data_IF_063273999881
#
_entry.id   IF_063273999881
#
_cell.length_a   1.000
_cell.length_b   1.000
_cell.length_c   1.000
_cell.angle_alpha   90.00
_cell.angle_beta   90.00
_cell.angle_gamma   90.00
#
_symmetry.space_group_name_H-M   'P 1'
#
loop_
_entity.id
_entity.type
_entity.pdbx_description
1 polymer ?
#
# COMPACT_ATOMS: atom_id res chain seq x y z
N UNK A 1 26.35 -3.46 -6.11
CA UNK A 1 25.70 -2.40 -6.52
C UNK A 1 24.08 -1.98 -5.19
N UNK A 2 23.77 -0.91 -5.70
CA UNK A 2 22.88 -0.52 -4.56
C UNK A 2 21.91 -0.07 -5.59
N UNK A 3 21.02 -1.10 -6.50
CA UNK A 3 20.30 -1.05 -6.95
C UNK A 3 19.27 -0.66 -6.46
N UNK A 4 18.84 -0.94 -5.28
CA UNK A 4 17.36 -0.83 -4.74
C UNK A 4 17.34 0.45 -4.36
N UNK A 5 18.63 0.99 -3.85
CA UNK A 5 18.90 2.69 -3.36
C UNK A 5 18.73 3.43 -4.12
N UNK A 6 19.44 3.18 -5.39
CA UNK A 6 19.26 3.98 -6.61
C UNK A 6 17.63 4.13 -7.04
N UNK A 7 17.02 2.77 -7.33
CA UNK A 7 15.78 2.60 -7.60
C UNK A 7 14.45 3.37 -6.69
N UNK A 8 14.76 3.87 -5.19
CA UNK A 8 13.86 4.72 -4.75
C UNK A 8 14.57 6.15 -4.62
N UNK A 9 15.76 6.03 -4.79
CA UNK A 9 16.50 7.34 -5.40
C UNK A 9 15.43 8.42 -6.72
N UNK A 10 15.15 7.33 -7.69
CA UNK A 10 14.36 7.94 -8.88
C UNK A 10 13.40 7.58 -9.21
N UNK A 11 12.36 7.28 -7.81
CA UNK A 11 11.19 7.25 -7.57
C UNK A 11 10.67 8.60 -7.14
N UNK A 12 11.94 8.63 -6.10
CA UNK A 12 11.78 10.72 -5.28
C UNK A 12 11.72 11.32 -6.39
N UNK A 13 12.96 11.33 -7.16
CA UNK A 13 13.12 12.31 -7.96
C UNK A 13 12.30 12.73 -8.96
N UNK A 14 11.50 11.11 -9.75
CA UNK A 14 10.57 11.59 -10.19
C UNK A 14 9.35 12.32 -9.64
N UNK A 15 8.58 11.98 -8.28
CA UNK A 15 7.96 12.91 -7.52
C UNK A 15 7.98 14.70 -7.66
N UNK A 16 9.31 14.53 -6.96
CA UNK A 16 9.93 16.00 -7.02
C UNK A 16 9.35 16.62 -8.51
N UNK A 17 9.87 15.91 -9.41
CA UNK A 17 9.83 16.48 -11.11
C UNK A 17 8.51 16.89 -10.94
N UNK A 18 7.67 16.03 -11.14
CA UNK A 18 6.16 16.14 -11.13
C UNK A 18 5.84 16.92 -10.26
N UNK A 19 5.91 17.24 -9.30
CA UNK A 19 5.51 18.61 -8.55
C UNK A 19 5.96 19.84 -8.81
N UNK A 20 7.29 19.97 -9.50
CA UNK A 20 7.74 21.57 -10.26
C UNK A 20 6.98 21.47 -11.32
N UNK A 21 7.20 20.74 -12.07
CA UNK A 21 5.93 20.85 -13.79
C UNK A 21 4.82 20.72 -13.28
N UNK A 22 4.38 21.06 -12.10
CA UNK A 22 2.75 22.07 -12.01
C UNK A 22 1.27 20.97 -12.14
N UNK A 23 2.00 20.08 -11.85
CA UNK A 23 0.29 18.90 -12.47
C UNK A 23 0.19 17.79 -11.65
N UNK A 24 0.93 17.26 -11.18
CA UNK A 24 0.60 16.10 -10.90
C UNK A 24 -0.06 16.27 -9.78
N UNK A 25 -1.82 15.83 -9.54
CA UNK A 25 -2.34 15.67 -8.52
C UNK A 25 -1.84 14.40 -7.02
N UNK A 26 -1.55 14.95 -6.21
CA UNK A 26 -1.19 13.72 -5.28
C UNK A 26 -2.08 13.08 -5.09
N UNK A 27 -2.22 11.59 -4.91
CA UNK A 27 -2.75 10.53 -4.59
C UNK A 27 -3.16 10.85 -3.12
N UNK A 28 -4.67 10.72 -3.10
CA UNK A 28 -5.42 10.90 -1.99
C UNK A 28 -5.58 9.46 -0.64
N UNK A 29 -4.89 9.39 0.22
CA UNK A 29 -5.86 8.28 0.63
C UNK A 29 -5.90 8.22 2.26
N UNK A 30 -7.18 8.08 2.68
CA UNK A 30 -7.71 7.77 4.08
C UNK A 30 -7.38 6.51 4.41
N UNK A 31 -7.28 6.28 6.03
CA UNK A 31 -6.99 5.15 6.36
C UNK A 31 -8.56 5.14 7.84
N UNK A 32 -9.39 4.68 7.58
CA UNK A 32 -10.82 4.40 8.32
C UNK A 32 -10.45 3.00 9.22
N UNK A 33 -11.04 3.45 10.57
CA UNK A 33 -11.00 2.05 11.70
C UNK A 33 -12.62 2.01 11.82
N UNK A 34 -13.03 0.34 11.53
CA UNK A 34 -14.56 0.43 11.98
C UNK A 34 -14.60 -0.99 13.13
N UNK A 35 -15.60 -1.42 13.52
CA UNK A 35 -15.85 -2.35 14.60
C UNK A 35 -14.38 -3.52 14.38
N UNK A 36 -14.73 -3.78 12.93
CA UNK A 36 -14.83 -5.00 12.46
C UNK A 36 -13.55 -5.32 11.56
N UNK A 37 -13.13 -4.46 11.01
CA UNK A 37 -11.80 -3.88 9.96
C UNK A 37 -11.32 -2.69 9.80
N UNK A 38 -10.64 -2.54 9.31
CA UNK A 38 -9.75 -1.49 8.69
C UNK A 38 -9.99 -1.02 7.37
N UNK A 39 -10.28 0.01 6.43
CA UNK A 39 -10.51 0.10 5.45
C UNK A 39 -9.41 1.28 4.73
N UNK A 40 -8.79 0.99 3.51
CA UNK A 40 -8.07 2.28 2.94
C UNK A 40 -8.60 2.52 2.37
N UNK A 41 -8.92 3.63 1.95
CA UNK A 41 -9.30 4.44 0.79
C UNK A 41 -8.15 5.36 -0.23
N UNK A 42 -8.48 5.16 -1.15
CA UNK A 42 -6.70 6.13 -2.34
C UNK A 42 -7.70 6.02 -3.40
N UNK A 43 -7.56 7.28 -3.83
CA UNK A 43 -7.81 8.26 -4.84
C UNK A 43 -6.53 8.73 -5.94
N UNK A 44 -6.23 7.75 -6.71
CA UNK A 44 -4.96 8.23 -7.65
C UNK A 44 -5.42 9.37 -8.90
N UNK A 45 -5.64 10.65 -8.92
CA UNK A 45 -6.15 11.06 -10.09
C UNK A 45 -5.09 11.08 -11.13
N UNK A 46 -6.06 10.36 -12.44
CA UNK A 46 -5.24 10.28 -13.77
C UNK A 46 -4.74 8.96 -13.68
N UNK A 47 -4.85 8.35 -12.91
CA UNK A 47 -4.53 7.01 -13.01
C UNK A 47 -5.92 5.82 -12.94
N UNK A 48 -6.07 5.54 -13.52
CA UNK A 48 -7.34 4.07 -13.79
C UNK A 48 -7.20 3.67 -12.29
N UNK A 49 -7.87 3.30 -11.17
CA UNK A 49 -8.07 2.55 -10.33
C UNK A 49 -7.26 1.56 -10.47
N UNK A 50 -7.90 0.84 -11.56
CA UNK A 50 -7.38 -0.75 -11.86
C UNK A 50 -6.28 -0.88 -12.04
N UNK A 51 -5.13 0.17 -12.89
CA UNK A 51 -3.98 0.18 -12.89
C UNK A 51 -3.48 0.12 -11.52
N UNK A 52 -3.99 0.23 -10.27
CA UNK A 52 -3.36 0.39 -9.03
C UNK A 52 -2.99 -1.18 -8.44
N UNK A 53 -2.00 -1.70 -8.42
CA UNK A 53 -1.91 -2.82 -7.76
C UNK A 53 -1.64 -3.17 -5.96
N UNK A 54 -2.03 -4.11 -5.47
CA UNK A 54 -2.06 -4.21 -3.93
C UNK A 54 -1.92 -5.29 -3.91
N UNK A 55 -0.67 -6.16 -3.04
CA UNK A 55 -0.43 -6.91 -3.14
C UNK A 55 0.41 -6.92 -1.21
N UNK A 56 0.57 -8.43 -0.94
CA UNK A 56 0.97 -8.41 0.33
C UNK A 56 2.04 -9.00 0.17
N UNK A 57 3.49 -8.92 0.82
CA UNK A 57 4.30 -9.67 0.41
C UNK A 57 5.62 -9.87 1.68
N UNK A 58 5.79 -11.32 2.13
CA UNK A 58 6.40 -11.27 3.23
C UNK A 58 5.45 -10.26 4.70
N UNK A 59 4.41 -10.70 4.95
CA UNK A 59 3.52 -9.88 6.14
C UNK A 59 3.56 -7.74 5.67
N UNK A 60 4.54 -7.82 4.17
CA UNK A 60 3.82 -5.96 4.03
C UNK A 60 2.78 -6.11 2.67
N UNK A 61 2.34 -4.65 3.46
CA UNK A 61 0.84 -4.42 2.50
C UNK A 61 1.33 -3.35 1.05
N UNK A 62 1.42 -3.38 0.34
CA UNK A 62 2.09 -2.54 -1.08
C UNK A 62 0.64 -2.18 -1.72
N UNK A 63 0.65 -0.78 -1.85
CA UNK A 63 -0.76 -0.37 -2.70
C UNK A 63 0.53 0.46 -3.96
N UNK A 64 1.00 0.27 -4.77
CA UNK A 64 1.66 0.99 -6.19
C UNK A 64 0.83 0.99 -7.45
N UNK A 65 1.05 1.76 -7.96
CA UNK A 65 1.12 2.22 -9.66
C UNK A 65 2.72 2.39 -10.42
N UNK A 66 2.58 2.08 -11.69
CA UNK A 66 3.59 2.20 -12.53
C UNK A 66 3.64 3.72 -13.29
N UNK A 67 4.70 4.42 -13.20
CA UNK A 67 4.89 5.67 -13.97
C UNK A 67 5.24 5.28 -15.18
N UNK A 68 4.82 6.15 -16.19
CA UNK A 68 6.19 6.08 -17.61
C UNK A 68 7.17 7.18 -17.61
N UNK A 69 8.03 6.82 -17.71
CA UNK A 69 9.52 8.24 -18.17
C UNK A 69 10.15 7.73 -19.11
N UNK A 70 10.79 8.35 -20.01
CA UNK A 70 11.58 8.21 -20.85
C UNK A 70 12.84 8.61 -20.19
N UNK A 71 13.77 7.79 -20.59
CA UNK A 71 15.28 7.75 -20.49
C UNK A 71 16.02 7.41 -21.24
N UNK A 72 17.25 7.99 -22.10
CA UNK A 72 17.68 8.07 -23.35
C UNK A 72 16.64 7.36 -24.24
N UNK A 73 15.74 7.83 -24.98
CA UNK A 73 15.09 7.43 -25.55
C UNK A 73 14.33 6.09 -25.80
N UNK A 74 14.38 5.39 -24.22
CA UNK A 74 14.12 4.73 -23.54
C UNK A 74 12.42 4.90 -22.93
N UNK A 75 11.57 4.06 -23.13
CA UNK A 75 10.21 3.96 -22.16
C UNK A 75 10.48 3.53 -20.66
N UNK A 76 10.42 3.49 -19.82
CA UNK A 76 10.89 2.87 -18.80
C UNK A 76 9.92 3.06 -17.42
N UNK A 77 9.40 2.38 -17.10
CA UNK A 77 7.93 2.04 -16.35
C UNK A 77 8.77 1.91 -14.52
N UNK A 78 8.63 2.42 -13.74
CA UNK A 78 8.81 2.62 -12.43
C UNK A 78 7.49 2.62 -11.52
N UNK A 79 7.53 1.40 -10.68
CA UNK A 79 6.60 2.03 -9.64
C UNK A 79 6.67 2.70 -8.51
N UNK A 80 5.63 3.69 -8.10
CA UNK A 80 5.35 4.62 -7.55
C UNK A 80 4.38 3.56 -5.97
N UNK A 81 5.18 3.70 -4.92
CA UNK A 81 4.31 3.43 -3.61
C UNK A 81 3.58 4.61 -3.14
N UNK A 82 2.20 4.20 -2.88
CA UNK A 82 1.17 4.81 -2.19
C UNK A 82 1.10 4.69 -0.75
N UNK A 83 1.50 3.39 -0.90
CA UNK A 83 1.23 2.66 0.73
C UNK A 83 2.23 1.73 0.69
N UNK A 84 3.07 1.32 1.82
CA UNK A 84 4.00 0.12 2.09
C UNK A 84 4.08 -0.08 3.31
N UNK A 85 3.68 -0.69 4.15
CA UNK A 85 3.65 -1.02 5.48
C UNK A 85 3.32 -2.60 5.89
N UNK A 86 4.16 -2.59 7.17
CA UNK A 86 4.05 -4.81 7.42
C UNK A 86 2.28 -4.59 8.06
N UNK A 87 1.36 -5.68 7.26
CA UNK A 87 0.15 -5.94 7.91
C UNK A 87 0.75 -5.94 9.70
N UNK A 88 -0.12 -5.58 10.19
CA UNK A 88 -0.71 -5.55 11.34
C UNK A 88 -0.99 -7.15 11.77
N UNK A 89 -0.60 -7.77 13.51
CA UNK A 89 -1.07 -8.81 13.46
C UNK A 89 -2.21 -9.34 14.00
N UNK A 90 -2.98 -8.30 13.78
CA UNK A 90 -4.98 -8.67 14.56
C UNK A 90 -5.29 -8.32 13.03
N UNK A 91 -4.66 -8.39 11.60
CA UNK A 91 -5.52 -8.54 10.27
C UNK A 91 -5.25 -9.81 9.56
N UNK A 92 -6.27 -10.26 8.89
CA UNK A 92 -6.58 -11.62 8.68
C UNK A 92 -6.38 -11.23 7.20
N UNK A 93 -4.78 -11.62 6.97
CA UNK A 93 -4.32 -11.64 5.64
C UNK A 93 -5.03 -12.15 4.79
N UNK A 94 -5.55 -13.40 4.95
CA UNK A 94 -6.14 -14.29 3.86
C UNK A 94 -7.68 -13.36 3.27
N UNK A 95 -8.15 -12.84 4.56
CA UNK A 95 -9.12 -12.19 4.05
C UNK A 95 -9.18 -10.63 3.64
N UNK A 96 -7.71 -10.04 3.30
CA UNK A 96 -7.78 -8.74 2.62
C UNK A 96 -8.05 -8.95 1.35
N UNK A 97 -8.91 -7.80 1.00
CA UNK A 97 -9.82 -7.87 -0.64
C UNK A 97 -9.77 -6.32 -0.75
N UNK A 98 -9.74 -6.29 -2.12
CA UNK A 98 -9.71 -4.71 -2.58
C UNK A 98 -10.92 -4.59 -3.48
N UNK A 99 -11.47 -3.59 -3.94
CA UNK A 99 -12.96 -3.31 -4.84
C UNK A 99 -12.73 -1.66 -5.27
N UNK A 100 -12.80 -0.99 -6.17
CA UNK A 100 -13.25 -0.08 -6.99
C UNK A 100 -14.43 0.43 -6.74
N UNK A 101 -14.95 1.69 -6.48
CA UNK A 101 -16.24 2.14 -5.99
C UNK A 101 -16.44 3.51 -5.67
N UNK A 102 -16.57 4.39 -7.22
CA UNK A 102 -17.10 5.56 -7.05
C UNK A 102 -15.65 6.25 -7.57
N UNK A 103 -14.78 5.48 -8.34
CA UNK A 103 -13.75 5.83 -8.70
C UNK A 103 -12.68 6.24 -7.77
N UNK A 104 -12.68 5.30 -6.52
CA UNK A 104 -11.77 4.79 -5.52
C UNK A 104 -11.63 3.77 -5.54
N UNK A 105 -10.15 3.18 -5.32
CA UNK A 105 -9.91 1.90 -4.32
C UNK A 105 -10.19 1.75 -3.08
N UNK A 106 -10.83 0.44 -2.82
CA UNK A 106 -10.93 0.39 -1.38
C UNK A 106 -10.94 -1.08 -0.71
N UNK A 107 -9.58 -0.53 -0.14
CA UNK A 107 -8.96 -1.84 0.63
C UNK A 107 -9.38 -2.45 2.01
N UNK A 108 -9.69 -3.13 2.01
CA UNK A 108 -10.21 -3.56 3.17
C UNK A 108 -9.66 -4.43 3.91
N UNK A 109 -9.42 -4.86 5.54
CA UNK A 109 -8.45 -5.28 6.15
C UNK A 109 -9.24 -5.90 7.41
N UNK A 110 -9.23 -6.78 7.31
CA UNK A 110 -10.66 -7.42 7.96
C UNK A 110 -9.26 -7.67 9.40
N UNK A 111 -10.39 -7.64 11.15
CA UNK A 111 -9.46 -7.85 11.78
C UNK A 111 -9.88 -9.76 12.24
N UNK A 112 -8.57 -10.64 12.72
CA UNK A 112 -8.93 -11.51 13.23
C UNK A 112 -9.52 -11.38 14.47
N UNK A 113 -8.97 -13.05 15.60
CA UNK A 113 -9.29 -12.95 16.58
C UNK A 113 -8.58 -12.17 17.79
N UNK A 114 -7.51 -11.85 16.69
CA UNK A 114 -6.65 -11.34 18.01
C UNK A 114 -6.95 -9.45 18.38
N UNK A 115 -7.15 -9.13 17.55
CA UNK A 115 -7.74 -8.00 17.87
C UNK A 115 -8.18 -7.36 18.56
N UNK A 116 -8.76 -8.50 19.46
CA UNK A 116 -8.97 -7.83 21.23
C UNK A 116 -7.92 -8.71 21.85
N UNK A 117 -6.76 -8.69 21.42
CA UNK A 117 -5.77 -8.91 21.87
C UNK A 117 -5.75 -10.47 22.50
N UNK A 118 -4.48 -10.74 23.30
CA UNK A 118 -4.29 -12.36 23.30
C UNK A 118 -4.98 -12.56 24.89
N UNK A 119 -5.75 -13.95 25.11
CA UNK A 119 -6.41 -14.16 26.07
C UNK A 119 -5.82 -15.76 26.41
N UNK A 120 -4.81 -15.89 27.11
CA UNK A 120 -4.44 -17.30 27.74
C UNK A 120 -3.94 -17.16 29.04
N UNK A 121 -4.17 -18.15 29.34
CA UNK A 121 -3.82 -18.77 30.68
C UNK A 121 -2.39 -19.82 30.64
N UNK A 122 -1.72 -19.18 31.60
CA UNK A 122 -0.77 -19.84 31.09
C UNK A 122 -0.49 -20.74 32.21
N UNK A 123 0.04 -22.35 32.32
CA UNK A 123 0.62 -23.49 32.89
C UNK A 123 1.79 -22.95 33.40
N UNK A 124 1.45 -23.45 35.20
CA UNK A 124 2.70 -23.70 35.76
C UNK A 124 2.88 -25.08 35.46
N UNK A 125 4.31 -24.94 35.28
CA UNK A 125 4.95 -26.57 35.04
C UNK A 125 6.08 -26.68 36.12
N UNK A 126 5.12 -27.79 36.76
CA UNK A 126 5.84 -28.08 38.08
C UNK A 126 6.81 -29.43 38.11
N UNK A 127 8.74 -29.10 38.49
CA UNK A 127 9.47 -30.61 38.32
C UNK A 127 9.62 -31.21 39.34
#
# INVERSE_FOLDING_TARGET
>A
MKRNTNYLDLITSIDVLNTINGGVSEPQMNMNHFEEYREIRLKVPGIKQEDVHVEVHNNNLSIYYFINMVSNERLIQLPRFVYNRSVPYFIDINKINARIENEELIVKLPFNRLANGYHKEIKINQT
#
